data_IF_256414946492
#
_entry.id   IF_256414946492
#
_cell.length_a   1.000
_cell.length_b   1.000
_cell.length_c   1.000
_cell.angle_alpha   90.00
_cell.angle_beta   90.00
_cell.angle_gamma   90.00
#
_symmetry.space_group_name_H-M   'P 1'
#
loop_
_entity.id
_entity.type
_entity.pdbx_description
1 polymer ?
#
# COMPACT_ATOMS: atom_id res chain seq x y z
N UNK A 1 12.99 -4.94 -12.33
CA UNK A 1 12.87 -3.72 -12.32
C UNK A 1 14.22 -2.56 -12.40
N UNK A 2 14.57 -2.24 -13.21
CA UNK A 2 16.49 -1.64 -13.28
C UNK A 2 16.13 -0.44 -11.65
N UNK A 3 16.57 -0.91 -10.47
CA UNK A 3 17.12 0.59 -9.82
C UNK A 3 18.28 1.26 -9.97
N UNK A 4 18.63 2.20 -10.42
CA UNK A 4 20.28 3.02 -10.55
C UNK A 4 20.54 3.45 -9.45
N UNK A 5 21.36 2.35 -8.66
CA UNK A 5 22.22 2.46 -7.31
C UNK A 5 23.38 3.22 -8.08
N UNK A 6 23.50 4.25 -8.51
CA UNK A 6 24.50 4.94 -8.74
C UNK A 6 25.29 5.68 -7.64
N UNK A 7 25.88 5.37 -6.47
CA UNK A 7 27.15 5.52 -4.99
C UNK A 7 27.93 5.21 -5.60
N UNK A 8 27.95 3.74 -5.45
CA UNK A 8 29.82 2.90 -5.16
C UNK A 8 29.49 1.71 -5.60
N UNK A 9 28.22 1.02 -5.68
CA UNK A 9 28.39 -0.25 -6.75
C UNK A 9 28.10 -0.63 -8.12
N UNK A 10 28.53 -1.43 -8.31
CA UNK A 10 27.88 -2.01 -9.94
C UNK A 10 26.18 -2.03 -9.98
N UNK A 11 25.29 -1.83 -11.11
CA UNK A 11 24.28 -1.25 -10.80
C UNK A 11 23.68 -3.36 -11.21
N UNK A 12 22.92 -3.59 -10.03
CA UNK A 12 22.65 -4.59 -9.93
C UNK A 12 20.99 -4.69 -10.48
N UNK A 13 20.03 -5.40 -11.16
CA UNK A 13 19.07 -5.89 -11.44
C UNK A 13 18.37 -6.38 -9.99
N UNK A 14 17.34 -5.57 -9.45
CA UNK A 14 16.98 -5.92 -8.19
C UNK A 14 15.24 -6.19 -8.67
N UNK A 15 14.59 -7.48 -7.55
CA UNK A 15 13.68 -7.98 -7.86
C UNK A 15 13.02 -7.90 -6.20
N UNK A 16 11.59 -7.52 -6.13
CA UNK A 16 10.62 -7.47 -4.40
C UNK A 16 9.86 -8.73 -4.63
N UNK A 17 10.01 -9.03 -3.90
CA UNK A 17 8.78 -10.51 -2.90
C UNK A 17 8.50 -10.11 -1.94
N UNK A 18 7.43 -10.96 -1.61
CA UNK A 18 7.09 -10.74 -0.10
C UNK A 18 8.18 -11.78 0.61
N UNK A 19 8.46 -11.29 1.33
CA UNK A 19 9.06 -12.44 2.86
C UNK A 19 8.47 -13.50 3.18
N UNK A 20 9.50 -14.40 3.29
CA UNK A 20 9.41 -15.79 3.59
C UNK A 20 9.98 -16.76 5.19
N UNK A 21 9.21 -17.02 5.41
CA UNK A 21 10.32 -17.82 7.19
C UNK A 21 11.58 -18.38 6.61
N UNK A 22 11.87 -18.87 5.21
CA UNK A 22 13.05 -19.27 5.53
C UNK A 22 14.38 -18.53 4.75
N UNK A 23 13.86 -16.79 4.83
CA UNK A 23 14.75 -15.58 4.62
C UNK A 23 15.61 -15.09 5.61
N UNK A 24 14.95 -16.01 7.17
CA UNK A 24 15.23 -15.45 7.96
C UNK A 24 16.86 -15.30 8.76
N UNK A 25 17.48 -16.71 8.33
CA UNK A 25 19.15 -16.73 8.11
C UNK A 25 19.87 -15.26 7.47
N UNK A 26 19.61 -15.26 5.94
CA UNK A 26 19.77 -14.32 5.18
C UNK A 26 19.81 -13.07 5.82
N UNK A 27 18.64 -12.92 5.67
CA UNK A 27 18.31 -11.37 6.68
C UNK A 27 19.44 -10.77 7.74
N UNK A 28 19.63 -11.78 8.78
CA UNK A 28 20.11 -11.50 10.10
C UNK A 28 21.44 -11.52 9.56
N UNK A 29 22.48 -12.23 8.68
CA UNK A 29 23.43 -11.79 8.27
C UNK A 29 23.31 -10.69 7.53
N UNK A 30 22.85 -9.72 7.39
CA UNK A 30 22.80 -8.48 6.67
C UNK A 30 22.62 -7.37 7.82
N UNK A 31 22.50 -7.77 8.79
CA UNK A 31 22.71 -6.85 9.95
C UNK A 31 23.47 -5.63 10.34
N UNK A 32 23.11 -4.15 10.27
CA UNK A 32 24.58 -3.36 10.78
C UNK A 32 24.86 -3.18 11.96
N UNK A 33 25.76 -1.86 12.21
CA UNK A 33 25.74 -1.78 13.75
C UNK A 33 24.04 -0.38 14.04
N UNK A 34 23.63 0.05 12.56
CA UNK A 34 22.79 0.62 13.11
C UNK A 34 21.62 0.41 12.84
N UNK A 35 21.32 -1.19 12.93
CA UNK A 35 20.38 -2.17 12.95
C UNK A 35 19.90 -2.21 14.12
N UNK A 36 20.28 -2.58 14.99
CA UNK A 36 20.03 -2.98 16.82
C UNK A 36 19.60 -1.58 17.22
N UNK A 37 20.51 -0.69 16.77
CA UNK A 37 20.35 0.96 17.54
C UNK A 37 18.98 1.57 16.96
N UNK A 38 18.11 1.37 16.06
CA UNK A 38 16.88 1.87 15.35
C UNK A 38 15.89 0.93 15.90
N UNK A 39 15.96 -0.24 15.94
CA UNK A 39 14.85 -1.25 16.09
C UNK A 39 15.06 -2.11 17.16
N UNK A 40 16.42 -2.11 17.56
CA UNK A 40 16.50 -2.70 18.94
C UNK A 40 17.36 -4.43 18.91
N UNK A 41 17.04 -5.41 19.89
CA UNK A 41 17.55 -6.55 19.76
C UNK A 41 16.03 -7.25 18.92
N UNK A 42 15.65 -8.06 17.78
CA UNK A 42 14.53 -8.52 17.13
C UNK A 42 14.62 -10.12 17.10
N UNK A 43 13.58 -10.73 17.05
CA UNK A 43 13.25 -12.05 16.94
C UNK A 43 13.01 -11.91 15.27
N UNK A 44 14.03 -11.96 14.28
CA UNK A 44 13.26 -11.83 12.97
C UNK A 44 11.93 -12.80 12.47
N UNK A 45 12.16 -13.94 13.14
CA UNK A 45 10.89 -14.67 12.90
C UNK A 45 9.47 -14.32 13.11
N UNK A 46 9.34 -14.31 14.22
CA UNK A 46 8.25 -13.17 14.97
C UNK A 46 7.91 -11.76 14.12
N UNK A 47 9.16 -11.45 13.77
CA UNK A 47 8.51 -9.94 13.15
C UNK A 47 7.95 -10.65 11.55
N UNK A 48 8.86 -11.81 10.70
CA UNK A 48 7.97 -11.90 9.68
C UNK A 48 6.42 -12.82 9.94
N UNK A 49 5.89 -12.96 11.00
CA UNK A 49 5.05 -13.66 11.74
C UNK A 49 4.56 -12.73 11.69
N UNK A 50 4.74 -11.74 12.48
CA UNK A 50 3.59 -10.49 12.59
C UNK A 50 3.32 -9.80 12.30
N UNK A 51 3.74 -9.29 10.56
CA UNK A 51 4.19 -8.44 9.61
C UNK A 51 2.83 -8.65 8.66
N UNK A 52 2.16 -7.14 8.68
CA UNK A 52 1.40 -7.33 7.20
C UNK A 52 1.60 -7.36 6.41
N UNK A 53 2.99 -6.38 6.31
CA UNK A 53 3.77 -6.54 4.85
C UNK A 53 5.01 -6.70 4.83
N UNK A 54 5.58 -7.72 4.26
CA UNK A 54 7.22 -8.12 5.01
C UNK A 54 7.65 -8.02 3.11
N UNK A 55 8.33 -7.55 3.03
CA UNK A 55 9.21 -7.17 1.47
C UNK A 55 11.17 -7.47 1.88
N UNK A 56 11.09 -8.52 0.84
CA UNK A 56 12.52 -8.78 0.77
C UNK A 56 13.02 -8.43 -0.64
N UNK A 57 14.11 -7.55 -1.10
CA UNK A 57 15.03 -7.25 -1.99
C UNK A 57 15.81 -8.30 -2.25
N UNK A 58 15.62 -8.91 -3.94
CA UNK A 58 17.12 -9.85 -4.50
C UNK A 58 17.64 -9.31 -5.30
N UNK A 59 18.52 -9.63 -5.79
CA UNK A 59 19.47 -10.04 -6.81
C UNK A 59 18.63 -10.89 -7.91
N UNK A 60 19.40 -11.11 -9.27
CA UNK A 60 18.87 -12.07 -10.19
C UNK A 60 19.03 -13.49 -10.02
N UNK A 61 20.26 -13.89 -8.70
CA UNK A 61 20.21 -14.99 -8.39
C UNK A 61 20.23 -15.39 -6.96
N UNK A 62 18.53 -14.97 -6.63
CA UNK A 62 18.09 -15.20 -5.42
C UNK A 62 18.97 -14.50 -4.32
N UNK A 63 19.97 -13.86 -4.26
CA UNK A 63 20.65 -13.41 -3.27
C UNK A 63 19.60 -12.23 -2.26
N UNK A 64 19.53 -12.23 -1.60
CA UNK A 64 19.06 -10.94 -0.07
C UNK A 64 20.14 -10.05 -0.29
N UNK A 65 19.31 -8.81 -0.57
CA UNK A 65 19.69 -7.40 -0.48
C UNK A 65 19.29 -6.49 0.51
N UNK A 66 18.42 -6.60 0.85
CA UNK A 66 17.64 -6.35 2.31
C UNK A 66 16.34 -6.51 2.18
N UNK A 67 15.75 -6.32 2.96
CA UNK A 67 14.77 -6.22 3.52
C UNK A 67 13.64 -5.72 4.54
N UNK A 68 12.50 -5.69 4.58
CA UNK A 68 11.55 -4.51 5.70
C UNK A 68 10.47 -5.15 6.21
N UNK A 69 10.44 -4.94 7.44
CA UNK A 69 8.85 -5.92 7.97
C UNK A 69 7.73 -4.49 8.31
N UNK A 70 6.69 -4.64 8.10
CA UNK A 70 6.04 -2.98 8.21
C UNK A 70 4.81 -4.35 9.20
N UNK A 71 4.35 -3.33 10.28
CA UNK A 71 3.37 -3.93 11.21
C UNK A 71 2.28 -3.01 11.78
N UNK A 72 0.77 -2.95 11.62
CA UNK A 72 -0.42 -2.13 11.98
C UNK A 72 -0.11 -1.20 12.98
N UNK A 73 0.96 -1.70 14.09
CA UNK A 73 1.09 -0.37 15.30
C UNK A 73 2.48 -0.17 15.37
N UNK A 74 2.89 1.05 16.02
CA UNK A 74 4.01 1.73 16.75
C UNK A 74 4.36 0.52 17.29
N UNK A 75 6.00 0.32 17.62
CA UNK A 75 7.02 -0.97 18.62
C UNK A 75 7.26 0.27 19.43
N UNK A 76 6.24 0.92 20.21
CA UNK A 76 6.20 1.58 21.84
C UNK A 76 6.13 0.88 22.57
N UNK A 77 6.80 0.49 23.58
CA UNK A 77 5.78 -0.40 24.65
C UNK A 77 4.59 0.33 25.38
N UNK A 78 4.68 1.57 25.38
CA UNK A 78 3.70 2.14 26.56
C UNK A 78 2.41 2.46 25.59
N UNK A 79 2.54 2.12 24.34
CA UNK A 79 1.40 2.37 23.38
C UNK A 79 0.52 0.85 23.48
N UNK A 80 -0.78 1.29 23.86
CA UNK A 80 -1.85 -0.08 23.23
C UNK A 80 -1.86 -0.58 21.82
N UNK A 81 -1.54 -1.34 21.46
CA UNK A 81 -1.49 -2.10 20.17
C UNK A 81 -2.71 -1.43 19.37
N UNK A 82 -3.86 -2.23 20.24
CA UNK A 82 -5.22 -1.80 19.51
C UNK A 82 -5.58 -0.36 19.30
N UNK A 83 -4.92 0.74 20.52
CA UNK A 83 -5.72 1.83 20.69
C UNK A 83 -4.52 3.38 20.47
N UNK A 84 -3.24 2.60 19.09
CA UNK A 84 -2.19 3.36 18.74
C UNK A 84 -2.88 4.64 18.38
N UNK A 85 -4.11 4.61 17.57
CA UNK A 85 -4.66 5.45 16.91
C UNK A 85 -4.89 7.21 18.10
N UNK A 86 -5.19 6.66 18.74
CA UNK A 86 -5.48 7.63 19.77
C UNK A 86 -4.46 8.54 20.84
N UNK A 87 -3.52 7.93 20.61
CA UNK A 87 -2.19 7.75 20.56
C UNK A 87 -1.31 8.87 19.88
N UNK A 88 -1.76 8.76 18.90
CA UNK A 88 -0.79 9.15 17.57
C UNK A 88 -1.88 10.61 17.46
N UNK A 89 -2.91 10.73 17.54
CA UNK A 89 -4.00 11.98 17.15
C UNK A 89 -4.15 12.72 18.50
N UNK A 90 -3.73 12.32 20.06
CA UNK A 90 -3.05 13.10 20.51
C UNK A 90 -1.69 14.22 21.11
N UNK A 91 -0.71 13.57 19.85
CA UNK A 91 0.44 13.86 20.28
C UNK A 91 1.15 14.31 18.92
N UNK A 92 0.17 14.22 17.59
CA UNK A 92 0.92 15.00 16.24
C UNK A 92 -0.15 15.33 15.68
N UNK A 93 0.29 16.84 14.47
CA UNK A 93 -0.53 17.75 13.74
C UNK A 93 -1.38 16.42 12.70
N UNK A 94 -2.67 16.54 12.78
CA UNK A 94 -3.83 16.35 11.93
C UNK A 94 -3.60 15.70 10.36
N UNK A 95 -3.16 14.37 10.25
CA UNK A 95 -3.51 13.58 9.13
C UNK A 95 -4.82 13.06 9.30
N UNK A 96 -5.50 12.36 8.06
CA UNK A 96 -6.76 11.35 8.43
C UNK A 96 -5.81 9.83 8.33
N UNK A 97 -5.18 10.03 9.45
CA UNK A 97 -4.14 8.78 9.91
C UNK A 97 -5.09 7.73 11.01
N UNK A 98 -5.20 6.30 9.99
CA UNK A 98 -5.89 5.09 10.47
C UNK A 98 -5.05 4.18 10.35
N UNK A 99 -5.87 2.73 10.98
CA UNK A 99 -4.98 1.39 10.69
C UNK A 99 -5.28 0.50 9.69
N UNK A 100 -6.21 1.37 8.71
CA UNK A 100 -6.19 1.11 6.96
C UNK A 100 -5.20 1.80 6.27
N UNK A 101 -5.02 2.76 6.32
CA UNK A 101 -4.11 3.71 5.94
C UNK A 101 -2.30 4.30 6.06
N UNK A 102 -2.04 2.96 7.41
CA UNK A 102 -0.94 3.67 7.99
C UNK A 102 -0.15 2.41 8.44
N UNK A 103 0.75 1.88 8.13
CA UNK A 103 1.92 0.36 8.58
C UNK A 103 3.17 1.63 9.02
N UNK A 104 3.81 0.86 10.43
CA UNK A 104 4.87 1.06 10.74
C UNK A 104 5.85 -0.09 11.06
N UNK A 105 6.86 0.88 10.21
CA UNK A 105 8.13 -0.22 9.86
C UNK A 105 9.33 -0.39 11.48
N UNK A 106 8.87 -1.86 11.20
CA UNK A 106 9.32 -2.68 12.51
C UNK A 106 11.19 -2.97 12.80
N UNK A 107 11.70 -3.34 11.02
CA UNK A 107 12.27 -3.60 11.10
C UNK A 107 12.88 -3.54 9.34
N UNK A 108 14.17 -2.99 9.67
CA UNK A 108 15.11 -3.08 7.90
C UNK A 108 16.28 -3.31 8.14
N UNK A 109 16.86 -3.97 7.31
CA UNK A 109 18.19 -4.34 6.67
C UNK A 109 18.35 -4.20 5.62
N UNK A 110 19.81 -3.60 5.17
CA UNK A 110 20.64 -4.07 3.90
C UNK A 110 22.09 -4.08 3.79
N UNK A 111 22.25 -4.80 2.90
CA UNK A 111 23.48 -4.92 2.18
C UNK A 111 24.44 -3.37 2.25
N UNK A 112 25.36 -2.99 2.86
CA UNK A 112 25.44 -2.26 3.18
C UNK A 112 25.64 -1.31 1.60
N UNK A 113 26.33 -1.61 0.72
CA UNK A 113 26.88 -0.98 -0.47
C UNK A 113 25.32 -0.48 -1.70
N UNK A 114 24.15 -1.59 -1.03
CA UNK A 114 23.22 -1.55 -1.31
C UNK A 114 22.29 -0.62 -0.74
N UNK A 115 22.57 -0.30 0.43
CA UNK A 115 21.11 0.64 1.43
C UNK A 115 20.39 1.47 0.74
N UNK A 116 21.20 2.31 0.46
CA UNK A 116 19.89 3.59 0.15
C UNK A 116 19.18 2.87 -1.19
N UNK A 117 19.29 2.40 -2.39
CA UNK A 117 18.51 1.89 -3.15
C UNK A 117 17.63 0.74 -2.59
N UNK A 118 17.64 0.01 -1.78
CA UNK A 118 17.36 -0.79 -0.46
C UNK A 118 16.16 -0.01 0.06
N UNK A 119 16.44 0.95 0.39
CA UNK A 119 15.32 1.87 1.12
C UNK A 119 14.17 2.42 -0.05
N UNK A 120 14.88 2.92 -1.08
CA UNK A 120 14.11 3.82 -2.03
C UNK A 120 12.77 2.84 -2.76
N UNK A 121 13.30 1.27 -3.03
CA UNK A 121 13.08 0.65 -3.08
C UNK A 121 11.80 -0.33 -2.47
N UNK A 122 11.96 -0.55 -1.21
CA UNK A 122 11.05 -1.12 0.23
C UNK A 122 9.79 -0.01 -0.18
N UNK A 123 10.69 1.56 -0.09
CA UNK A 123 9.41 2.24 0.08
C UNK A 123 8.59 2.33 -1.39
N UNK A 124 9.23 2.51 -2.37
CA UNK A 124 8.14 2.68 -3.49
C UNK A 124 6.94 1.27 -3.60
N UNK A 125 7.74 -0.11 -3.33
CA UNK A 125 7.32 -1.49 -2.94
C UNK A 125 5.99 -1.86 -2.43
N UNK A 126 5.99 -1.11 -1.18
CA UNK A 126 5.38 -0.95 -0.29
C UNK A 126 4.04 -0.10 -0.70
N UNK A 127 4.01 1.41 -1.03
CA UNK A 127 2.97 1.98 -1.91
C UNK A 127 2.19 1.29 -2.60
N UNK A 128 3.41 0.57 -3.59
CA UNK A 128 2.54 0.04 -4.88
C UNK A 128 1.76 -1.17 -4.29
N UNK A 129 2.06 -2.12 -3.13
CA UNK A 129 1.69 -2.90 -3.14
C UNK A 129 0.44 -3.28 -2.09
N UNK A 130 0.00 -2.03 -1.46
CA UNK A 130 -0.71 -1.92 -0.70
C UNK A 130 -1.66 -0.27 -0.89
N UNK A 131 -3.16 -0.78 -1.66
CA UNK A 131 -3.30 1.06 -2.43
C UNK A 131 -3.64 2.04 -1.08
N UNK A 132 -4.22 1.52 0.02
CA UNK A 132 -4.92 2.66 0.69
C UNK A 132 -3.58 2.83 1.98
N UNK A 133 -2.80 2.33 1.45
CA UNK A 133 -1.45 2.77 2.10
C UNK A 133 -0.84 4.16 1.56
N UNK A 134 -1.31 5.15 3.15
CA UNK A 134 -0.83 6.56 2.63
C UNK A 134 0.43 6.92 3.22
N UNK A 135 0.88 6.08 4.59
CA UNK A 135 1.81 6.86 5.62
C UNK A 135 2.23 5.49 5.71
N UNK A 136 3.72 5.35 6.04
CA UNK A 136 4.68 4.23 6.26
C UNK A 136 5.05 5.51 7.69
N UNK A 137 5.40 4.50 9.10
CA UNK A 137 5.86 5.76 9.86
C UNK A 137 7.07 4.95 10.38
N UNK A 138 8.28 5.42 10.89
CA UNK A 138 9.18 4.62 11.96
C UNK A 138 9.41 5.40 13.04
N UNK A 139 9.58 4.58 13.83
CA UNK A 139 9.70 4.89 15.43
C UNK A 139 10.95 4.80 15.55
N UNK A 140 12.13 6.13 16.04
CA UNK A 140 13.43 5.97 16.26
C UNK A 140 13.69 6.55 17.95
N UNK A 141 14.53 5.82 18.73
CA UNK A 141 15.07 6.01 19.66
C UNK A 141 15.95 7.54 19.76
N UNK A 142 15.44 8.42 20.72
CA UNK A 142 15.84 9.76 20.77
C UNK A 142 17.38 9.62 20.89
N UNK A 143 17.80 10.52 20.07
CA UNK A 143 19.42 10.39 20.05
C UNK A 143 20.48 9.74 19.20
N UNK A 144 19.70 9.14 18.07
CA UNK A 144 19.98 7.84 17.22
C UNK A 144 19.90 8.95 15.63
N UNK A 145 20.64 8.81 15.08
CA UNK A 145 20.55 9.22 13.38
C UNK A 145 20.04 8.49 13.22
N UNK A 146 18.72 8.45 11.93
CA UNK A 146 18.39 7.78 10.73
C UNK A 146 20.02 7.09 9.52
N UNK A 147 19.75 6.16 9.46
CA UNK A 147 20.82 5.49 8.67
C UNK A 147 20.74 6.50 7.28
N UNK A 148 21.22 6.82 6.50
CA UNK A 148 20.41 7.41 5.12
C UNK A 148 19.87 6.79 4.02
N UNK A 149 20.13 5.63 4.37
CA UNK A 149 18.66 5.16 3.44
C UNK A 149 17.43 5.37 3.70
N UNK A 150 17.41 4.89 4.89
CA UNK A 150 15.88 5.97 5.73
C UNK A 150 15.21 7.29 5.79
N UNK A 151 16.60 7.74 5.86
CA UNK A 151 16.93 9.35 6.07
C UNK A 151 16.03 9.99 5.06
N UNK A 152 16.44 9.47 3.77
CA UNK A 152 15.77 9.78 2.20
C UNK A 152 14.50 9.89 2.04
N UNK A 153 13.43 9.00 2.94
CA UNK A 153 12.12 8.67 2.67
C UNK A 153 11.62 9.35 4.00
N UNK A 154 11.85 9.27 5.43
CA UNK A 154 11.58 9.40 6.51
C UNK A 154 11.56 10.63 6.87
N UNK A 155 10.80 11.76 7.44
CA UNK A 155 10.41 12.50 7.82
C UNK A 155 10.09 13.35 9.25
N UNK A 156 10.69 13.61 10.08
CA UNK A 156 10.29 13.79 11.35
C UNK A 156 8.94 14.48 11.73
N UNK A 157 7.86 13.62 12.12
CA UNK A 157 6.68 14.19 12.72
C UNK A 157 6.59 15.16 13.25
N UNK A 158 5.33 16.28 12.82
CA UNK A 158 5.41 17.73 13.44
C UNK A 158 4.28 17.02 14.96
N UNK A 159 4.84 17.27 16.03
CA UNK A 159 3.94 17.62 17.38
C UNK A 159 3.21 18.92 17.42
N UNK A 160 2.13 18.11 17.77
CA UNK A 160 1.12 19.05 18.40
C UNK A 160 1.64 20.10 19.42
N UNK A 161 2.25 19.73 20.71
CA UNK A 161 2.74 20.10 21.75
C UNK A 161 3.99 19.84 21.91
N UNK A 162 5.10 21.10 22.82
CA UNK A 162 6.34 20.77 22.78
C UNK A 162 7.09 20.45 24.23
N UNK A 163 6.16 19.83 24.74
CA UNK A 163 6.12 19.63 26.24
C UNK A 163 6.20 18.01 26.46
N UNK A 164 6.68 17.28 25.78
CA UNK A 164 6.60 15.59 25.71
C UNK A 164 8.21 15.37 25.59
N UNK A 165 8.55 14.78 26.96
CA UNK A 165 10.37 14.31 26.63
C UNK A 165 10.27 12.70 26.15
N UNK A 166 9.88 13.03 24.66
CA UNK A 166 9.64 11.43 24.01
C UNK A 166 11.19 11.19 24.17
N UNK A 167 11.27 9.97 24.73
CA UNK A 167 12.15 9.02 24.14
C UNK A 167 12.52 8.24 22.83
N UNK A 168 11.66 8.85 22.03
CA UNK A 168 11.68 8.42 20.54
C UNK A 168 10.71 9.46 19.75
N UNK A 169 11.38 9.66 18.55
CA UNK A 169 11.20 10.46 17.96
C UNK A 169 10.40 9.20 16.68
N UNK A 170 9.02 9.86 16.07
CA UNK A 170 8.43 9.62 15.29
C UNK A 170 8.19 9.91 13.53
N UNK A 171 8.86 9.42 12.48
CA UNK A 171 9.28 10.02 11.35
C UNK A 171 8.25 9.20 10.71
N UNK A 172 7.65 10.19 9.40
CA UNK A 172 6.53 9.67 8.33
C UNK A 172 7.43 9.55 6.82
N UNK A 173 6.96 8.91 5.77
CA UNK A 173 6.94 8.30 4.97
C UNK A 173 5.59 9.17 4.11
N UNK A 174 5.35 9.47 3.07
CA UNK A 174 3.91 10.00 2.61
C UNK A 174 3.84 9.66 1.53
N UNK A 175 2.97 8.97 0.73
CA UNK A 175 2.47 7.99 -0.39
C UNK A 175 3.25 9.03 -1.76
N UNK A 176 2.40 10.41 -1.30
CA UNK A 176 2.03 11.48 -2.61
C UNK A 176 3.29 12.05 -2.77
N UNK A 177 5.19 11.53 -1.96
CA UNK A 177 6.19 11.39 -2.06
C UNK A 177 6.63 11.11 -3.13
N UNK A 178 6.15 9.85 -3.21
CA UNK A 178 7.06 8.80 -4.03
C UNK A 178 5.91 8.00 -5.02
N UNK A 179 4.91 8.10 -5.24
CA UNK A 179 3.89 7.83 -5.78
C UNK A 179 2.63 9.11 -6.18
N UNK A 180 2.54 9.63 -7.67
CA UNK A 180 1.94 10.36 -7.96
C UNK A 180 0.57 10.20 -7.81
N UNK A 181 -0.39 11.54 -7.40
CA UNK A 181 -1.84 11.64 -6.92
C UNK A 181 -2.32 11.46 -8.54
N UNK A 182 -2.99 10.73 -8.44
CA UNK A 182 -4.02 10.49 -10.00
C UNK A 182 -5.13 11.31 -10.07
N UNK A 183 -4.95 12.34 -10.68
CA UNK A 183 -6.76 13.13 -10.98
C UNK A 183 -7.35 12.58 -11.57
N UNK A 184 -8.91 12.36 -10.97
CA UNK A 184 -9.75 11.78 -12.10
C UNK A 184 -10.63 12.62 -12.47
N UNK A 185 -10.93 12.72 -13.49
CA UNK A 185 -11.69 13.49 -14.51
C UNK A 185 -12.24 13.19 -15.66
N UNK A 186 -13.36 13.57 -16.27
CA UNK A 186 -14.18 12.99 -17.27
C UNK A 186 -12.50 13.44 -18.57
N UNK A 187 -12.93 12.16 -19.42
CA UNK A 187 -12.41 11.71 -20.43
C UNK A 187 -12.95 13.22 -21.49
N UNK A 188 -11.48 12.84 -22.43
CA UNK A 188 -11.67 14.19 -23.65
C UNK A 188 -11.48 13.54 -25.07
N UNK A 189 -11.53 13.68 -26.33
CA UNK A 189 -11.29 13.28 -27.02
C UNK A 189 -9.73 12.97 -27.61
N UNK A 190 -9.08 14.06 -27.24
CA UNK A 190 -7.37 14.40 -27.14
C UNK A 190 -6.80 13.11 -26.28
N UNK A 191 -7.43 12.71 -25.30
CA UNK A 191 -6.76 11.47 -24.30
C UNK A 191 -6.96 10.26 -25.19
N UNK A 192 -7.26 10.14 -26.25
CA UNK A 192 -6.80 9.26 -27.14
C UNK A 192 -5.61 8.96 -27.25
N UNK A 193 -4.66 9.54 -27.86
CA UNK A 193 -3.01 9.32 -28.00
C UNK A 193 -2.50 8.68 -26.56
N UNK A 194 -2.48 8.96 -25.46
CA UNK A 194 -2.55 8.61 -24.52
C UNK A 194 -2.59 7.74 -23.94
N UNK A 195 -3.60 6.98 -24.62
CA UNK A 195 -4.59 5.82 -24.05
C UNK A 195 -4.41 5.02 -24.75
N UNK A 196 -4.15 5.18 -25.88
CA UNK A 196 -4.09 3.71 -27.61
C UNK A 196 -3.09 3.15 -27.22
N UNK A 197 -1.26 3.45 -26.64
CA UNK A 197 -0.75 2.75 -25.82
C UNK A 197 -0.69 1.32 -25.02
N UNK A 198 -1.54 2.05 -23.95
CA UNK A 198 -1.89 1.31 -22.57
C UNK A 198 -2.79 0.05 -23.34
N UNK A 199 -3.53 0.33 -24.02
CA UNK A 199 -4.39 -0.62 -24.70
C UNK A 199 -3.89 -1.60 -25.01
N UNK A 200 -3.14 -1.10 -26.41
CA UNK A 200 -2.28 -2.08 -27.17
C UNK A 200 -1.92 -2.86 -27.12
N UNK A 201 -1.04 -2.16 -25.58
CA UNK A 201 -0.13 -3.37 -24.47
C UNK A 201 -0.66 -4.55 -24.02
N UNK A 202 -2.34 -4.18 -23.75
CA UNK A 202 -2.76 -5.65 -23.12
C UNK A 202 -3.57 -6.36 -23.92
N UNK A 203 -4.11 -5.79 -25.32
CA UNK A 203 -5.02 -6.59 -26.48
C UNK A 203 -5.40 -6.15 -27.32
N UNK A 204 -4.47 -6.57 -28.19
CA UNK A 204 -5.14 -5.93 -29.77
C UNK A 204 -7.04 -5.86 -30.11
N UNK A 205 -7.26 -6.83 -29.46
CA UNK A 205 -9.01 -7.18 -29.71
C UNK A 205 -9.75 -6.36 -29.90
N UNK A 206 -9.51 -5.18 -28.86
CA UNK A 206 -10.53 -4.02 -29.55
C UNK A 206 -10.56 -3.12 -30.91
N UNK A 207 -9.15 -3.32 -30.79
CA UNK A 207 -8.77 -2.45 -32.09
C UNK A 207 -9.17 -3.33 -33.43
N UNK A 208 -8.71 -4.77 -33.59
CA UNK A 208 -9.32 -5.37 -34.57
C UNK A 208 -10.76 -5.76 -34.39
N UNK A 209 -11.40 -5.35 -33.13
CA UNK A 209 -12.98 -5.23 -33.44
C UNK A 209 -13.80 -3.88 -33.99
N UNK A 210 -13.14 -2.83 -33.27
CA UNK A 210 -13.53 -1.87 -33.31
C UNK A 210 -12.94 -0.50 -34.65
N UNK A 211 -11.66 -1.08 -34.76
CA UNK A 211 -10.77 -0.39 -35.83
C UNK A 211 -9.70 0.52 -34.72
N UNK A 212 -9.28 1.94 -35.74
CA UNK A 212 -7.92 2.57 -34.86
C UNK A 212 -8.58 3.84 -34.02
N UNK A 213 -9.63 4.07 -34.06
CA UNK A 213 -10.16 5.42 -33.59
C UNK A 213 -11.63 4.88 -32.76
N UNK A 214 -11.75 3.72 -32.62
CA UNK A 214 -12.41 3.18 -30.63
C UNK A 214 -12.76 4.07 -29.91
N UNK A 215 -11.65 3.94 -29.51
CA UNK A 215 -11.56 4.86 -28.12
C UNK A 215 -12.00 6.55 -28.08
N UNK A 216 -11.83 7.30 -29.32
CA UNK A 216 -12.16 8.70 -29.25
C UNK A 216 -13.60 8.43 -29.82
N UNK A 217 -13.77 7.47 -30.54
CA UNK A 217 -15.48 7.43 -31.15
C UNK A 217 -16.51 6.76 -29.59
N UNK A 218 -15.62 6.05 -28.38
CA UNK A 218 -16.04 5.89 -27.34
C UNK A 218 -16.59 7.13 -26.26
N UNK A 219 -15.45 7.97 -26.65
CA UNK A 219 -15.48 9.20 -25.77
C UNK A 219 -15.92 10.20 -25.83
N UNK A 220 -16.20 10.35 -27.62
CA UNK A 220 -17.23 11.07 -27.93
C UNK A 220 -18.56 11.00 -28.13
N UNK A 221 -19.20 9.82 -28.05
CA UNK A 221 -20.45 8.87 -27.64
C UNK A 221 -20.98 9.08 -25.82
N UNK A 222 -20.63 9.69 -25.28
CA UNK A 222 -20.66 9.97 -24.03
C UNK A 222 -21.96 10.84 -23.83
N UNK A 223 -22.80 9.77 -23.23
CA UNK A 223 -24.13 10.31 -22.56
C UNK A 223 -24.84 10.68 -21.30
N UNK A 224 -26.14 10.63 -20.62
CA UNK A 224 -26.73 10.74 -19.23
C UNK A 224 -26.50 8.93 -18.97
N UNK A 225 -26.04 7.97 -19.68
CA UNK A 225 -26.18 6.90 -19.65
C UNK A 225 -25.00 5.58 -19.54
N UNK A 226 -23.74 6.58 -20.29
CA UNK A 226 -22.10 6.41 -20.62
C UNK A 226 -21.51 7.04 -20.39
N UNK A 227 -20.21 7.29 -19.38
CA UNK A 227 -19.74 8.38 -19.25
C UNK A 227 -17.85 7.43 -19.46
N UNK A 228 -17.34 8.43 -19.65
CA UNK A 228 -15.64 8.26 -19.50
C UNK A 228 -15.37 8.88 -18.92
N UNK A 229 -14.00 7.75 -17.83
CA UNK A 229 -13.52 8.83 -17.32
C UNK A 229 -11.63 8.47 -17.52
N UNK A 230 -10.93 9.01 -17.25
CA UNK A 230 -9.41 9.20 -17.26
C UNK A 230 -8.78 9.57 -15.62
N UNK A 231 -7.42 8.83 -15.49
CA UNK A 231 -6.85 9.20 -14.15
C UNK A 231 -5.57 9.84 -15.33
N UNK A 232 -5.74 11.42 -14.72
CA UNK A 232 -4.15 12.02 -15.21
C UNK A 232 -3.24 12.29 -14.42
N UNK A 233 -1.70 12.49 -14.88
CA UNK A 233 -0.96 13.26 -14.03
C UNK A 233 0.08 14.03 -14.97
N UNK A 234 -0.01 15.44 -14.52
CA UNK A 234 0.84 16.27 -15.34
C UNK A 234 0.41 16.41 -16.65
N UNK A 235 -0.97 16.41 -17.26
CA UNK A 235 -1.77 16.30 -18.08
C UNK A 235 -1.49 14.78 -19.05
N UNK A 236 -0.87 13.79 -18.84
CA UNK A 236 -0.52 12.45 -19.54
C UNK A 236 -1.88 11.87 -19.16
N UNK A 237 -2.66 11.04 -19.31
CA UNK A 237 -3.34 9.97 -18.98
C UNK A 237 -2.94 8.64 -19.05
N UNK A 238 -2.90 8.40 -18.05
CA UNK A 238 -2.51 6.84 -17.11
C UNK A 238 -3.60 5.96 -17.50
N UNK A 239 -4.84 6.41 -16.57
CA UNK A 239 -5.90 5.02 -16.85
C UNK A 239 -7.35 5.53 -17.50
N UNK A 240 -7.78 4.21 -17.93
CA UNK A 240 -9.43 4.87 -18.79
C UNK A 240 -10.57 3.88 -18.26
N UNK A 241 -11.49 4.61 -17.85
CA UNK A 241 -12.71 3.65 -17.66
C UNK A 241 -14.07 4.26 -18.27
N UNK A 242 -14.62 3.36 -18.80
CA UNK A 242 -16.07 3.61 -19.34
C UNK A 242 -17.24 2.92 -18.24
N UNK A 243 -18.15 4.04 -18.08
CA UNK A 243 -18.71 3.67 -17.05
C UNK A 243 -20.62 3.32 -17.93
N UNK A 244 -20.92 2.80 -17.61
CA UNK A 244 -22.49 2.63 -18.00
C UNK A 244 -23.44 2.28 -17.24
N UNK A 245 -25.03 2.69 -17.41
CA UNK A 245 -25.70 1.91 -16.84
C UNK A 245 -26.33 1.17 -17.03
N UNK A 246 -26.16 0.92 -18.16
CA UNK A 246 -26.58 -0.53 -18.75
C UNK A 246 -25.84 -1.89 -18.21
N UNK A 247 -26.42 -2.15 -17.39
CA UNK A 247 -25.56 -3.69 -16.69
C UNK A 247 -26.44 -4.50 -17.52
N UNK A 248 -25.95 -5.86 -17.34
CA UNK A 248 -26.14 -7.26 -17.84
C UNK A 248 -26.51 -7.88 -16.85
N UNK A 249 -27.15 -7.86 -15.91
CA UNK A 249 -27.38 -8.25 -14.20
C UNK A 249 -27.76 -9.72 -14.84
N UNK A 250 -28.31 -10.61 -15.73
CA UNK A 250 -28.46 -11.74 -16.29
C UNK A 250 -27.33 -12.61 -16.09
N UNK A 251 -26.34 -12.16 -17.38
CA UNK A 251 -24.90 -12.26 -16.90
C UNK A 251 -24.00 -12.64 -16.11
N UNK A 252 -24.40 -10.92 -15.19
CA UNK A 252 -23.63 -11.39 -14.30
C UNK A 252 -24.03 -12.43 -13.10
N UNK A 253 -25.11 -12.86 -13.03
CA UNK A 253 -25.73 -14.12 -12.13
C UNK A 253 -25.32 -15.17 -12.91
N UNK A 254 -25.45 -15.52 -13.82
CA UNK A 254 -25.21 -16.30 -14.33
C UNK A 254 -23.33 -16.85 -14.19
N UNK A 255 -22.29 -15.66 -14.47
CA UNK A 255 -21.01 -16.04 -14.14
C UNK A 255 -20.59 -16.22 -12.56
N UNK A 256 -21.14 -15.31 -11.36
CA UNK A 256 -20.74 -15.16 -10.37
C UNK A 256 -21.87 -15.84 -9.40
N UNK A 257 -21.32 -15.68 -7.82
CA UNK A 257 -22.05 -16.27 -6.81
C UNK A 257 -22.65 -14.97 -6.12
N UNK A 258 -23.68 -14.26 -6.79
CA UNK A 258 -24.63 -12.84 -6.26
C UNK A 258 -25.84 -13.14 -5.52
N UNK A 259 -26.10 -14.73 -5.06
CA UNK A 259 -27.50 -14.82 -4.41
C UNK A 259 -27.24 -13.75 -3.09
N UNK A 260 -25.83 -13.75 -2.14
CA UNK A 260 -25.71 -12.93 -0.94
C UNK A 260 -26.03 -11.66 -1.08
N UNK A 261 -26.01 -10.92 -2.54
CA UNK A 261 -25.98 -9.80 -2.81
C UNK A 261 -27.39 -9.89 -3.56
N UNK A 262 -28.68 -10.46 -3.34
CA UNK A 262 -29.62 -10.66 -4.11
C UNK A 262 -29.45 -10.41 -6.03
N UNK A 263 -28.32 -10.94 -6.07
CA UNK A 263 -28.26 -10.76 -7.44
C UNK A 263 -27.64 -9.75 -8.13
N UNK A 264 -27.39 -8.41 -7.43
CA UNK A 264 -27.29 -6.88 -7.46
C UNK A 264 -28.89 -6.42 -8.00
N UNK A 265 -29.89 -7.25 -7.44
CA UNK A 265 -31.26 -6.42 -7.88
C UNK A 265 -32.01 -5.72 -6.74
N UNK A 266 -32.45 -4.67 -6.98
CA UNK A 266 -33.46 -4.09 -6.09
C UNK A 266 -34.33 -5.47 -5.07
N UNK A 267 -34.43 -5.78 -4.29
CA UNK A 267 -35.49 -6.23 -3.22
C UNK A 267 -36.96 -5.71 -3.85
N UNK A 268 -37.67 -7.16 -4.27
CA UNK A 268 -38.95 -6.81 -4.36
C UNK A 268 -39.79 -6.46 -2.92
N UNK A 269 -40.68 -6.23 -2.44
CA UNK A 269 -41.81 -5.88 -1.74
C UNK A 269 -42.24 -7.47 -0.47
N UNK A 270 -42.47 -8.11 -1.63
CA UNK A 270 -42.82 -9.82 -1.39
C UNK A 270 -41.33 -10.79 -1.62
N UNK A 271 -40.26 -10.40 -0.93
CA UNK A 271 -39.06 -11.13 -1.05
C UNK A 271 -39.04 -11.05 0.88
N UNK A 272 -38.80 -12.65 1.07
CA UNK A 272 -38.65 -12.57 2.62
C UNK A 272 -37.35 -13.09 3.13
N UNK A 273 -36.74 -11.51 3.27
CA UNK A 273 -35.84 -11.18 4.08
C UNK A 273 -35.95 -12.03 5.72
N UNK A 274 -36.01 -13.49 5.86
CA UNK A 274 -35.47 -13.95 7.10
C UNK A 274 -34.38 -13.02 7.38
N UNK A 275 -33.77 -12.41 8.11
CA UNK A 275 -32.61 -11.71 8.53
C UNK A 275 -32.07 -13.10 9.24
N UNK A 276 -30.36 -13.80 9.39
CA UNK A 276 -29.89 -14.77 10.01
C UNK A 276 -30.06 -14.63 11.34
N UNK A 277 -30.49 -15.33 12.41
CA UNK A 277 -30.53 -15.06 14.08
C UNK A 277 -29.57 -14.80 14.46
N UNK A 278 -29.48 -13.33 15.23
CA UNK A 278 -28.10 -12.53 15.94
C UNK A 278 -27.97 -13.28 16.57
N UNK A 279 -27.08 -14.30 17.05
CA UNK A 279 -26.04 -15.01 17.92
C UNK A 279 -26.55 -14.14 19.29
N UNK A 280 -27.15 -14.89 20.23
CA UNK A 280 -27.62 -14.05 21.54
C UNK A 280 -26.09 -13.39 22.37
N UNK A 281 -25.71 -12.59 22.93
CA UNK A 281 -24.43 -12.04 23.30
C UNK A 281 -23.93 -13.19 23.90
N UNK A 282 -23.02 -13.66 24.13
CA UNK A 282 -22.38 -14.70 25.37
C UNK A 282 -22.28 -13.88 26.52
N UNK A 283 -23.12 -14.51 27.36
CA UNK A 283 -23.34 -14.06 28.60
C UNK A 283 -21.73 -14.41 29.67
N UNK A 284 -20.94 -13.13 29.80
CA UNK A 284 -20.35 -12.78 30.58
C UNK A 284 -20.58 -13.72 31.22
N UNK A 285 -19.33 -15.15 31.74
CA UNK A 285 -19.21 -15.84 32.77
C UNK A 285 -19.18 -14.74 33.92
N UNK A 286 -20.22 -14.20 34.74
CA UNK A 286 -20.12 -13.87 35.92
C UNK A 286 -19.65 -14.88 36.69
N UNK A 287 -18.45 -14.85 37.65
CA UNK A 287 -18.95 -15.31 39.26
C UNK A 287 -19.18 -16.62 39.37
N UNK A 288 -17.92 -17.75 39.60
CA UNK A 288 -18.08 -18.51 40.53
C UNK A 288 -16.56 -18.56 41.03
N UNK A 289 -16.74 -18.13 42.44
CA UNK A 289 -15.74 -19.10 43.48
C UNK A 289 -14.06 -18.85 43.78
#
# INVERSE_FOLDING_TARGET
>A
MTTPTKLVGEAVHITARRTESLDAPQILSLEQPWTEKLFGRTNIVNIIEQAVLAITLCDKFEDILGNAAFVDFPNIPDVDQAAWESWYNSRYVSGQVNSLNSLFLHYFVAKKVYALGCGVEIVRTAFNAVADLHFLFLVVPSGHELDPSLAQAFKPMEMNEEKFSDIHILYVCRRHEHVPVLHIRQAFVEDHDDLTPIFNRQSTMLQDTYGDYFLAELIEAQDADMQCLVAEVEKTSYGFMSISTDVNLNLLNECFELIPFHGLRKPHPDDDFIPPPTPPPSSSASDAG
#
